data_IF_130239998513
#
_entry.id   IF_130239998513
#
_cell.length_a   1.000
_cell.length_b   1.000
_cell.length_c   1.000
_cell.angle_alpha   90.00
_cell.angle_beta   90.00
_cell.angle_gamma   90.00
#
_symmetry.space_group_name_H-M   'P 1'
#
loop_
_entity.id
_entity.type
_entity.pdbx_description
1 polymer ?
#
# COMPACT_ATOMS: atom_id res chain seq x y z
N UNK A 1 36.53 -23.29 -0.31
CA UNK A 1 35.18 -22.58 -1.47
C UNK A 1 34.15 -22.92 -1.06
N UNK A 2 33.53 -23.64 -0.20
CA UNK A 2 32.09 -23.80 0.25
C UNK A 2 32.10 -22.73 1.24
N UNK A 3 32.82 -22.46 2.50
CA UNK A 3 32.65 -21.42 3.24
C UNK A 3 32.60 -19.81 2.58
N UNK A 4 32.91 -19.24 1.33
CA UNK A 4 32.69 -18.41 0.54
C UNK A 4 31.62 -18.24 -0.05
N UNK A 5 31.22 -19.52 -0.31
CA UNK A 5 29.54 -19.37 -1.08
C UNK A 5 28.36 -19.58 0.17
N UNK A 6 28.59 -19.81 0.96
CA UNK A 6 27.91 -19.67 2.14
C UNK A 6 27.50 -18.12 2.71
N UNK A 7 29.23 -17.60 3.13
CA UNK A 7 29.12 -16.14 3.10
C UNK A 7 28.38 -14.96 1.77
N UNK A 8 28.42 -15.19 0.83
CA UNK A 8 27.81 -15.14 -0.16
C UNK A 8 26.27 -15.37 0.02
N UNK A 9 25.71 -16.61 -0.23
CA UNK A 9 24.48 -16.63 0.14
C UNK A 9 23.52 -16.02 1.74
N UNK A 10 24.36 -15.70 2.49
CA UNK A 10 24.07 -15.19 3.74
C UNK A 10 23.82 -13.78 3.35
N UNK A 11 24.50 -12.85 2.26
CA UNK A 11 24.40 -11.31 2.12
C UNK A 11 23.75 -11.44 1.67
N UNK A 12 23.11 -12.52 0.37
CA UNK A 12 21.92 -11.98 -0.46
C UNK A 12 20.71 -12.12 -0.21
N UNK A 13 20.25 -13.45 0.95
CA UNK A 13 19.15 -13.44 1.43
C UNK A 13 19.13 -12.32 2.38
N UNK A 14 19.78 -11.70 2.93
CA UNK A 14 19.33 -10.44 4.22
C UNK A 14 18.98 -9.26 3.28
N UNK A 15 19.40 -9.22 1.65
CA UNK A 15 19.59 -8.43 1.15
C UNK A 15 17.79 -7.95 0.39
N UNK A 16 17.88 -9.53 0.08
CA UNK A 16 15.94 -9.56 -0.63
C UNK A 16 15.08 -9.48 0.27
N UNK A 17 15.48 -10.09 1.46
CA UNK A 17 14.30 -9.78 2.78
C UNK A 17 14.02 -8.32 3.08
N UNK A 18 14.67 -7.50 2.47
CA UNK A 18 15.23 -6.02 3.08
C UNK A 18 14.10 -5.26 1.97
N UNK A 19 14.22 -5.83 0.61
CA UNK A 19 13.51 -5.22 -0.73
C UNK A 19 12.23 -6.16 -0.41
N UNK A 20 12.06 -6.95 0.13
CA UNK A 20 10.44 -7.84 -0.32
C UNK A 20 9.90 -6.39 1.18
N UNK A 21 10.39 -6.31 2.10
CA UNK A 21 9.44 -6.16 3.31
C UNK A 21 9.59 -4.23 2.78
N UNK A 22 10.02 -3.87 1.74
CA UNK A 22 10.31 -2.24 1.39
C UNK A 22 9.10 -2.30 0.58
N UNK A 23 8.74 -3.54 -0.10
CA UNK A 23 7.44 -3.50 -0.94
C UNK A 23 5.97 -3.58 -0.45
N UNK A 24 6.18 -4.13 0.96
CA UNK A 24 4.96 -4.42 1.89
C UNK A 24 4.76 -2.89 2.59
N UNK A 25 5.30 -1.49 2.54
CA UNK A 25 5.48 -0.41 2.71
C UNK A 25 4.25 0.57 1.75
N UNK A 26 4.66 0.20 0.89
CA UNK A 26 4.26 1.25 -0.67
C UNK A 26 2.65 0.79 -1.36
N UNK A 27 2.29 2.15 -1.59
CA UNK A 27 1.42 2.45 -2.07
C UNK A 27 1.07 2.09 -3.14
N UNK A 28 -0.65 1.19 -3.56
CA UNK A 28 -0.53 0.50 -4.91
C UNK A 28 -0.49 1.70 -5.98
N UNK A 29 -1.49 2.75 -5.30
CA UNK A 29 -1.45 4.21 -6.38
C UNK A 29 -0.21 4.30 -7.21
N UNK A 30 0.22 4.95 -5.74
CA UNK A 30 1.81 6.17 -6.36
C UNK A 30 2.97 5.25 -6.36
N UNK A 31 2.87 4.34 -6.31
CA UNK A 31 4.11 3.60 -6.27
C UNK A 31 5.45 3.78 -5.12
N UNK A 32 4.70 4.62 -4.11
CA UNK A 32 5.77 5.22 -3.38
C UNK A 32 5.44 4.67 -1.54
N UNK A 33 6.59 5.01 -0.91
CA UNK A 33 6.02 4.95 0.84
C UNK A 33 4.94 5.39 1.13
N UNK A 34 3.93 4.55 1.97
CA UNK A 34 3.02 5.19 2.31
C UNK A 34 2.97 6.27 3.15
N UNK A 35 2.45 7.27 2.71
CA UNK A 35 2.16 8.66 3.28
C UNK A 35 0.62 8.91 4.34
N UNK A 36 0.43 8.96 5.34
CA UNK A 36 -0.99 9.01 5.90
C UNK A 36 -1.78 7.80 5.86
N UNK A 37 -1.31 6.74 5.56
CA UNK A 37 -2.41 5.29 4.96
C UNK A 37 -3.49 5.24 6.09
N UNK A 38 -4.33 4.70 4.95
CA UNK A 38 -5.69 4.70 5.73
C UNK A 38 -6.07 3.54 5.04
N UNK A 39 -7.25 2.78 5.78
CA UNK A 39 -7.35 1.52 5.34
C UNK A 39 -9.02 1.43 5.28
N UNK A 40 -9.16 1.01 3.71
CA UNK A 40 -10.53 0.36 3.41
C UNK A 40 -11.16 -0.46 4.42
N UNK A 41 -12.75 -0.35 3.94
CA UNK A 41 -13.01 -1.62 4.41
C UNK A 41 -13.14 -3.33 3.83
N UNK A 42 -12.07 -3.27 2.92
CA UNK A 42 -11.50 -4.49 2.11
C UNK A 42 -10.31 -4.93 2.31
N UNK A 43 -9.42 -3.92 3.57
CA UNK A 43 -8.21 -4.21 4.01
C UNK A 43 -7.08 -3.84 3.68
N UNK A 44 -7.28 -2.97 2.30
CA UNK A 44 -6.18 -2.88 1.58
C UNK A 44 -5.83 -1.15 1.95
N UNK A 45 -4.63 -0.65 2.10
CA UNK A 45 -4.45 0.38 2.67
C UNK A 45 -3.89 1.04 0.96
N UNK A 46 -3.93 2.90 1.60
CA UNK A 46 -3.26 3.75 0.75
C UNK A 46 -3.28 5.05 0.96
N UNK A 47 -2.31 5.84 0.88
CA UNK A 47 -1.82 7.28 0.88
C UNK A 47 -3.37 7.74 0.81
N UNK A 48 -3.31 8.96 2.10
CA UNK A 48 -4.56 9.69 1.81
C UNK A 48 -4.58 10.55 0.54
N UNK A 49 -3.70 11.54 0.94
CA UNK A 49 -3.35 12.60 -0.53
C UNK A 49 -2.04 12.17 -1.22
N UNK A 50 -1.86 12.23 -2.40
CA UNK A 50 -3.49 12.49 -3.36
C UNK A 50 -4.21 11.26 -3.87
N UNK A 51 -3.82 10.25 -3.30
CA UNK A 51 -4.15 8.56 -3.73
C UNK A 51 -5.39 8.28 -3.53
N UNK A 52 -6.02 8.37 -1.84
CA UNK A 52 -7.34 7.89 -1.48
C UNK A 52 -8.13 9.17 -1.60
N UNK A 53 -7.80 9.91 -1.71
CA UNK A 53 -9.00 11.34 -1.99
C UNK A 53 -8.93 11.23 -3.48
N UNK A 54 -8.23 10.89 -4.64
CA UNK A 54 -7.95 11.00 -5.80
C UNK A 54 -8.64 10.17 -6.44
N UNK A 55 -9.49 9.14 -5.67
CA UNK A 55 -9.83 7.76 -6.02
C UNK A 55 -11.50 8.13 -5.74
N UNK A 56 -11.96 9.19 -4.81
CA UNK A 56 -13.45 9.25 -4.81
C UNK A 56 -14.17 10.02 -5.82
N UNK A 57 -15.17 8.94 -6.46
CA UNK A 57 -16.39 9.43 -7.22
C UNK A 57 -16.90 10.33 -6.40
N UNK A 58 -17.04 11.65 -7.00
CA UNK A 58 -18.14 12.87 -6.34
C UNK A 58 -19.76 12.42 -6.27
N UNK A 59 -19.84 11.88 -7.84
CA UNK A 59 -21.04 11.55 -7.93
C UNK A 59 -21.72 10.20 -7.04
N UNK A 60 -21.37 8.95 -6.77
CA UNK A 60 -21.44 8.04 -6.05
C UNK A 60 -21.06 7.72 -4.53
N UNK A 61 -20.06 8.92 -4.41
CA UNK A 61 -19.89 9.35 -2.82
C UNK A 61 -19.15 7.78 -2.16
N UNK A 62 -18.51 7.24 -3.67
CA UNK A 62 -17.63 5.90 -3.26
C UNK A 62 -16.63 6.04 -3.59
N UNK A 63 -15.53 5.14 -3.17
CA UNK A 63 -14.22 4.70 -3.83
C UNK A 63 -14.12 3.14 -4.09
N UNK A 64 -14.05 3.12 -5.35
CA UNK A 64 -13.25 1.62 -5.64
C UNK A 64 -12.15 0.94 -5.47
N UNK A 65 -11.83 0.18 -4.94
CA UNK A 65 -10.50 -0.52 -4.33
C UNK A 65 -9.64 -0.23 -5.86
N UNK A 66 -8.15 -0.34 -5.77
CA UNK A 66 -7.39 -0.89 -7.11
C UNK A 66 -6.73 -2.02 -7.01
N UNK A 67 -6.66 -2.70 -5.62
CA UNK A 67 -6.69 -3.80 -5.25
C UNK A 67 -7.74 -4.78 -5.42
N UNK A 68 -8.38 -5.10 -5.03
CA UNK A 68 -9.73 -6.04 -4.68
C UNK A 68 -10.90 -5.26 -5.63
N UNK A 69 -11.22 -4.52 -6.46
CA UNK A 69 -12.51 -3.59 -7.10
C UNK A 69 -13.38 -3.50 -6.41
N UNK A 70 -13.67 -3.71 -4.97
CA UNK A 70 -14.61 -4.02 -4.12
C UNK A 70 -14.95 -1.91 -3.77
N UNK A 71 -16.28 -1.77 -3.97
CA UNK A 71 -16.44 -0.47 -3.75
C UNK A 71 -17.26 0.03 -2.05
N UNK A 72 -16.54 0.75 -1.92
CA UNK A 72 -16.61 1.63 -0.36
C UNK A 72 -17.26 2.78 -0.24
N UNK A 73 -18.63 3.07 0.20
CA UNK A 73 -19.14 4.43 0.51
C UNK A 73 -18.35 5.58 1.38
N UNK A 74 -18.08 6.60 0.87
CA UNK A 74 -17.55 7.45 1.64
C UNK A 74 -17.93 8.18 2.35
N UNK A 75 -18.05 8.55 4.05
CA UNK A 75 -18.16 9.14 5.12
C UNK A 75 -18.51 10.51 4.64
N UNK A 76 -19.44 11.53 5.40
CA UNK A 76 -19.55 12.49 4.79
C UNK A 76 -17.84 13.55 5.27
N UNK A 77 -17.74 12.99 6.11
CA UNK A 77 -16.21 13.67 6.52
C UNK A 77 -15.09 13.47 5.66
N UNK A 78 -15.36 13.16 4.37
CA UNK A 78 -14.34 12.44 3.46
C UNK A 78 -13.60 11.41 3.31
N UNK A 79 -12.52 11.12 2.59
CA UNK A 79 -11.63 9.85 2.69
C UNK A 79 -10.64 9.81 3.76
N UNK A 80 -10.32 10.99 4.24
CA UNK A 80 -9.45 10.94 5.73
C UNK A 80 -10.38 10.30 6.76
N UNK A 81 -11.14 9.97 6.84
CA UNK A 81 -12.21 9.32 7.88
C UNK A 81 -11.64 7.78 7.71
N UNK A 82 -11.28 7.12 6.59
CA UNK A 82 -10.94 6.21 6.92
C UNK A 82 -10.01 5.71 8.37
N UNK A 83 -10.01 4.45 8.98
CA UNK A 83 -8.88 4.74 9.70
C UNK A 83 -7.32 4.71 9.40
#
# INVERSE_FOLDING_TARGET
ITLIATLEMASSDMSLASEHVQRLLQCAVCLERFKQPKLLPCQHTFCLTPCLEGLVDRRTRSIRCPECRADHFVPRNGAASFP
#
